data_IF_299601806335
#
_entry.id   IF_299601806335
#
_cell.length_a   1.000
_cell.length_b   1.000
_cell.length_c   1.000
_cell.angle_alpha   90.00
_cell.angle_beta   90.00
_cell.angle_gamma   90.00
#
_symmetry.space_group_name_H-M   'P 1'
#
loop_
_entity.id
_entity.type
_entity.pdbx_description
1 polymer ?
#
# COMPACT_ATOMS: atom_id res chain seq x y z
N UNK A 1 31.67 -24.62 5.91
CA UNK A 1 31.71 -23.38 6.17
C UNK A 1 30.60 -22.90 5.36
N UNK A 2 29.06 -22.76 5.61
CA UNK A 2 28.11 -22.21 5.01
C UNK A 2 28.02 -20.60 5.52
N UNK A 3 28.61 -20.31 3.96
CA UNK A 3 28.79 -18.78 3.92
C UNK A 3 27.43 -18.05 3.80
N UNK A 4 26.83 -17.65 5.04
CA UNK A 4 25.59 -16.44 5.57
C UNK A 4 25.70 -15.54 4.00
N UNK A 5 24.68 -15.63 3.27
CA UNK A 5 24.74 -14.46 2.50
C UNK A 5 23.91 -13.58 2.96
N UNK A 6 24.46 -12.61 3.17
CA UNK A 6 24.20 -11.37 3.92
C UNK A 6 22.82 -10.77 2.47
N UNK A 7 21.60 -10.82 3.20
CA UNK A 7 20.16 -10.59 2.46
C UNK A 7 20.65 -9.47 2.38
N UNK A 8 21.42 -8.48 1.54
CA UNK A 8 21.23 -6.73 1.18
C UNK A 8 19.66 -6.51 1.20
N UNK A 9 19.18 -6.56 1.74
CA UNK A 9 17.68 -6.28 1.70
C UNK A 9 16.88 -4.87 1.35
N UNK A 10 18.70 -3.98 0.99
CA UNK A 10 18.53 -2.72 0.25
C UNK A 10 17.43 -1.21 1.33
N UNK A 11 16.88 -1.61 2.60
CA UNK A 11 16.61 -0.45 2.72
C UNK A 11 17.23 0.81 3.33
N UNK A 12 17.30 1.74 2.71
CA UNK A 12 18.82 2.96 2.88
C UNK A 12 17.45 3.88 3.72
N UNK A 13 15.99 4.13 3.16
CA UNK A 13 14.99 4.95 3.79
C UNK A 13 13.66 4.19 3.60
N UNK A 14 12.72 4.94 4.97
CA UNK A 14 11.61 4.40 5.58
C UNK A 14 11.25 3.45 5.31
N UNK A 15 11.32 2.30 6.48
CA UNK A 15 10.56 0.72 6.63
C UNK A 15 9.51 1.11 7.07
N UNK A 16 7.80 0.73 6.49
CA UNK A 16 7.00 0.56 7.62
C UNK A 16 6.47 -0.79 7.02
N UNK A 17 6.03 -1.15 8.71
CA UNK A 17 5.37 -2.47 8.42
C UNK A 17 4.13 -2.79 9.36
N UNK A 18 3.57 -3.59 8.85
CA UNK A 18 1.79 -4.12 9.03
C UNK A 18 2.11 -5.80 9.19
N UNK A 19 0.87 -6.01 10.03
CA UNK A 19 0.85 -7.46 10.01
C UNK A 19 -0.63 -7.78 9.28
N UNK A 20 -0.56 -8.77 8.29
CA UNK A 20 -1.50 -9.30 8.04
C UNK A 20 -1.91 -10.83 8.70
N UNK A 21 -3.10 -11.28 9.87
CA UNK A 21 -3.52 -12.44 10.37
C UNK A 21 -4.10 -13.22 8.94
N UNK A 22 -4.11 -14.49 8.85
CA UNK A 22 -4.64 -15.71 8.29
C UNK A 22 -6.29 -15.81 8.57
N UNK A 23 -7.22 -16.02 7.91
CA UNK A 23 -8.15 -16.38 8.46
C UNK A 23 -8.42 -17.26 9.52
N UNK A 24 -9.04 -17.16 10.22
CA UNK A 24 -9.52 -18.03 11.97
C UNK A 24 -9.49 -19.63 10.93
N UNK A 25 -9.31 -19.98 10.01
CA UNK A 25 -10.05 -21.39 9.56
C UNK A 25 -9.43 -22.91 9.25
N UNK A 26 -7.80 -22.43 9.68
CA UNK A 26 -6.97 -23.71 9.28
C UNK A 26 -6.24 -24.15 10.58
N UNK A 27 -6.20 -25.77 10.75
CA UNK A 27 -5.88 -26.61 11.87
C UNK A 27 -4.24 -26.51 11.77
N UNK A 28 -3.70 -25.98 10.79
CA UNK A 28 -2.43 -25.84 10.72
C UNK A 28 -2.02 -24.35 11.48
N UNK A 29 -1.49 -24.19 12.55
CA UNK A 29 -0.81 -23.14 13.30
C UNK A 29 -0.90 -21.65 11.93
N UNK A 30 -1.23 -20.40 12.30
CA UNK A 30 -1.66 -19.69 11.27
C UNK A 30 -0.20 -19.05 11.45
N UNK A 31 -0.22 -18.85 10.43
CA UNK A 31 1.27 -18.11 9.28
C UNK A 31 1.10 -16.78 9.81
N UNK A 32 1.16 -15.85 10.33
CA UNK A 32 1.67 -14.25 10.49
C UNK A 32 2.00 -13.60 9.12
N UNK A 33 1.29 -13.00 8.52
CA UNK A 33 2.51 -12.65 7.12
C UNK A 33 2.88 -10.84 8.11
N UNK A 34 4.07 -10.81 7.68
CA UNK A 34 4.45 -9.88 8.22
C UNK A 34 5.30 -9.02 7.21
N UNK A 35 4.17 -7.50 6.12
CA UNK A 35 4.45 -6.84 5.48
C UNK A 35 5.28 -5.59 5.92
N UNK A 36 6.37 -6.05 5.35
CA UNK A 36 7.34 -5.11 5.56
C UNK A 36 7.59 -4.27 3.88
N UNK A 37 7.91 -2.91 4.24
CA UNK A 37 7.52 -2.04 2.42
C UNK A 37 8.85 -0.99 2.75
N UNK A 38 9.28 -0.48 1.59
CA UNK A 38 10.78 0.50 1.78
C UNK A 38 10.79 0.79 0.13
N UNK A 39 11.56 2.02 -0.10
CA UNK A 39 12.44 2.16 -2.04
C UNK A 39 13.66 1.93 -1.54
N UNK A 40 14.22 0.84 -2.19
CA UNK A 40 15.60 0.68 -2.52
C UNK A 40 16.32 2.19 -3.80
N UNK A 41 16.37 3.26 -2.10
CA UNK A 41 17.20 4.54 -3.17
C UNK A 41 16.25 5.14 -3.78
N UNK A 42 16.41 6.52 -4.15
CA UNK A 42 15.57 7.53 -4.98
C UNK A 42 15.30 7.65 -6.84
N UNK A 43 15.53 6.19 -7.03
CA UNK A 43 15.23 5.75 -8.50
C UNK A 43 15.11 4.29 -8.79
N UNK A 44 15.04 3.89 -7.95
CA UNK A 44 13.67 2.46 -8.36
C UNK A 44 12.25 2.15 -7.73
N UNK A 45 11.12 1.34 -8.59
CA UNK A 45 10.14 1.01 -8.06
C UNK A 45 10.07 0.50 -6.68
N UNK A 46 8.73 1.20 -5.84
CA UNK A 46 8.92 0.55 -4.36
C UNK A 46 8.39 -1.05 -4.44
N UNK A 47 9.22 -1.69 -3.72
CA UNK A 47 9.30 -3.31 -3.28
C UNK A 47 8.41 -3.23 -2.07
N UNK A 48 7.72 -4.06 -2.28
CA UNK A 48 6.97 -5.09 -1.36
C UNK A 48 7.16 -6.00 -0.74
N UNK A 49 7.76 -6.34 0.05
CA UNK A 49 8.20 -7.81 0.94
C UNK A 49 6.98 -8.17 1.86
N UNK A 50 6.71 -9.56 1.78
CA UNK A 50 5.96 -10.48 2.67
C UNK A 50 6.69 -11.12 3.15
N UNK A 51 7.00 -11.22 4.24
CA UNK A 51 7.65 -11.81 5.35
C UNK A 51 6.80 -13.13 6.27
N UNK A 52 6.68 -13.88 6.28
CA UNK A 52 5.87 -15.37 7.13
C UNK A 52 6.88 -15.08 8.45
N UNK A 53 6.61 -15.40 9.72
CA UNK A 53 7.13 -14.93 11.02
C UNK A 53 7.22 -16.61 11.46
N UNK A 54 7.04 -17.30 10.75
CA UNK A 54 7.96 -18.21 10.52
C UNK A 54 8.78 -18.67 9.57
N UNK A 55 10.09 -19.83 9.81
CA UNK A 55 11.41 -19.49 9.11
C UNK A 55 11.30 -19.65 7.99
N UNK A 56 11.70 -19.38 7.43
CA UNK A 56 12.28 -19.47 5.51
C UNK A 56 11.30 -19.13 4.44
N UNK A 57 9.92 -18.25 4.73
CA UNK A 57 9.48 -17.94 3.48
C UNK A 57 9.39 -15.98 3.29
N UNK A 58 10.47 -15.77 2.59
CA UNK A 58 10.16 -14.09 1.97
C UNK A 58 9.99 -13.88 0.93
N UNK A 59 8.28 -13.70 0.41
CA UNK A 59 8.01 -13.12 -1.01
C UNK A 59 8.20 -11.66 -1.21
N UNK A 60 8.57 -11.36 -2.49
CA UNK A 60 8.52 -9.86 -2.90
C UNK A 60 7.71 -9.77 -4.51
N UNK A 61 7.12 -8.79 -3.96
CA UNK A 61 6.51 -8.20 -6.16
C UNK A 61 6.95 -6.84 -5.73
N UNK A 62 6.90 -5.93 -6.73
CA UNK A 62 7.08 -4.79 -7.73
C UNK A 62 5.26 -4.32 -7.41
N UNK A 63 5.36 -2.79 -7.33
CA UNK A 63 3.78 -2.18 -7.49
C UNK A 63 4.14 -1.10 -8.29
N UNK A 64 4.16 0.40 -7.40
CA UNK A 64 4.16 1.53 -8.46
C UNK A 64 5.95 1.80 -8.76
N UNK A 65 5.85 2.42 -9.70
CA UNK A 65 7.39 3.28 -9.93
C UNK A 65 6.90 4.28 -9.27
N UNK A 66 7.61 4.52 -7.97
CA UNK A 66 8.80 5.26 -7.17
C UNK A 66 9.68 5.73 -7.26
N UNK A 67 10.16 6.84 -6.00
CA UNK A 67 11.28 7.10 -5.69
C UNK A 67 11.53 7.58 -4.88
N UNK A 68 10.92 8.09 -4.44
CA UNK A 68 10.80 8.38 -3.01
C UNK A 68 9.53 7.90 -1.65
N UNK A 69 9.30 6.73 -1.76
CA UNK A 69 8.77 5.96 -1.00
C UNK A 69 7.27 5.50 -1.50
N UNK A 70 6.20 4.36 -0.88
CA UNK A 70 5.55 4.49 -1.11
C UNK A 70 4.39 4.33 -0.08
N UNK A 71 2.77 4.89 0.25
CA UNK A 71 2.15 4.20 0.86
C UNK A 71 1.21 2.80 0.66
N UNK A 72 1.08 2.11 1.93
CA UNK A 72 0.77 1.09 1.72
C UNK A 72 -0.13 1.37 2.86
N UNK A 73 -1.33 0.32 2.58
CA UNK A 73 -2.62 -0.18 2.97
C UNK A 73 -3.25 -1.53 3.09
N UNK A 74 -3.49 -2.82 3.85
CA UNK A 74 -4.17 -3.74 3.99
C UNK A 74 -5.23 -3.37 3.60
N UNK A 75 -6.42 -4.32 2.93
CA UNK A 75 -8.23 -4.21 2.53
C UNK A 75 -8.18 -5.65 2.74
N UNK A 76 -9.51 -5.04 2.46
CA UNK A 76 -10.00 -6.57 1.96
C UNK A 76 -10.87 -5.97 0.55
N UNK A 77 -10.73 -7.21 -0.42
CA UNK A 77 -11.04 -6.97 -1.90
C UNK A 77 -12.71 -7.43 -2.01
N UNK A 78 -13.11 -6.92 -3.13
CA UNK A 78 -14.60 -7.76 -3.47
C UNK A 78 -14.65 -9.60 -3.34
N UNK A 79 -13.22 -9.96 -3.53
CA UNK A 79 -13.71 -11.78 -3.06
C UNK A 79 -13.79 -12.20 -1.84
N UNK A 80 -13.24 -10.97 -0.94
CA UNK A 80 -13.75 -11.31 0.63
C UNK A 80 -11.84 -12.07 1.05
N UNK A 81 -11.11 -11.45 0.37
CA UNK A 81 -10.00 -12.26 0.68
C UNK A 81 -9.10 -10.67 0.99
N UNK A 82 -8.00 -10.80 1.81
CA UNK A 82 -6.81 -10.01 2.19
C UNK A 82 -6.09 -9.35 0.77
N UNK A 83 -6.04 -8.12 0.71
CA UNK A 83 -5.20 -7.38 -0.48
C UNK A 83 -4.60 -6.14 0.33
N UNK A 84 -3.69 -5.47 -0.73
CA UNK A 84 -3.18 -4.21 -0.36
C UNK A 84 -3.57 -3.07 -1.36
N UNK A 85 -3.59 -1.76 -0.98
CA UNK A 85 -3.62 -0.68 -1.76
C UNK A 85 -2.14 -0.04 -1.32
N UNK A 86 -1.83 0.79 -2.51
CA UNK A 86 -0.44 1.67 -2.73
C UNK A 86 -0.94 2.77 -3.59
N UNK A 87 0.04 3.94 -2.74
CA UNK A 87 0.26 5.17 -3.17
C UNK A 87 1.31 5.82 -3.63
N UNK A 88 2.04 6.48 -4.34
CA UNK A 88 3.33 7.06 -4.38
C UNK A 88 2.75 8.03 -2.85
N UNK A 89 4.17 8.07 -2.35
CA UNK A 89 4.94 9.02 -1.19
C UNK A 89 4.12 10.67 -2.10
N UNK A 90 4.32 10.95 -0.86
CA UNK A 90 4.20 12.43 -1.31
C UNK A 90 5.35 13.29 -1.23
N UNK A 91 5.59 13.61 -2.81
CA UNK A 91 6.61 13.91 -3.54
C UNK A 91 6.07 14.88 -4.86
N UNK A 92 6.41 16.01 -5.16
CA UNK A 92 6.22 16.47 -6.54
C UNK A 92 6.02 15.94 -7.40
N UNK A 93 5.41 16.06 -8.33
CA UNK A 93 5.87 14.90 -9.49
C UNK A 93 5.11 13.16 -9.29
N UNK A 94 4.52 13.01 -8.10
CA UNK A 94 3.92 12.21 -8.03
C UNK A 94 2.11 12.22 -8.42
N UNK A 95 1.72 11.40 -9.40
CA UNK A 95 0.44 11.27 -9.57
C UNK A 95 -0.24 10.89 -8.27
N UNK A 96 -1.52 11.61 -7.65
CA UNK A 96 -2.59 10.85 -6.93
C UNK A 96 -2.85 9.32 -7.84
N UNK A 97 -2.35 8.26 -7.86
CA UNK A 97 -2.54 7.03 -8.19
C UNK A 97 -2.17 6.01 -7.44
N UNK A 98 -3.52 5.00 -7.24
CA UNK A 98 -3.78 4.20 -6.80
C UNK A 98 -3.69 2.72 -7.47
N UNK A 99 -3.08 2.08 -6.98
CA UNK A 99 -3.14 0.57 -6.92
C UNK A 99 -2.99 -0.13 -5.92
N UNK A 100 -4.09 -1.12 -6.53
CA UNK A 100 -4.68 -2.79 -5.37
C UNK A 100 -3.81 -3.36 -6.12
N UNK A 101 -3.74 -4.70 -5.17
CA UNK A 101 -3.06 -6.21 -5.77
C UNK A 101 -3.62 -6.95 -4.75
N UNK A 102 -3.65 -8.08 -4.82
CA UNK A 102 -3.73 -9.02 -4.03
C UNK A 102 -2.22 -9.80 -3.19
N UNK A 103 -1.88 -10.44 -2.01
CA UNK A 103 -1.25 -10.76 -1.52
C UNK A 103 -0.16 -11.63 -2.43
N UNK A 104 0.01 -12.00 -3.58
CA UNK A 104 0.23 -12.77 -4.83
C UNK A 104 1.16 -11.74 -5.55
N UNK A 105 0.80 -10.22 -5.51
CA UNK A 105 1.25 -9.52 -6.27
C UNK A 105 0.50 -8.92 -7.60
N UNK A 106 -0.49 -9.79 -7.47
CA UNK A 106 -1.09 -9.72 -9.04
C UNK A 106 -2.27 -8.80 -8.73
N UNK A 107 -1.98 -7.23 -9.97
CA UNK A 107 -2.95 -5.69 -9.79
C UNK A 107 -4.49 -6.29 -9.78
N UNK A 108 -5.24 -6.23 -8.84
CA UNK A 108 -6.40 -6.41 -8.90
C UNK A 108 -7.30 -5.13 -9.59
N UNK A 109 -6.23 -3.87 -9.57
CA UNK A 109 -6.80 -2.52 -10.04
C UNK A 109 -6.18 -1.18 -9.92
N UNK A 110 -6.24 -0.17 -10.41
CA UNK A 110 -5.63 0.94 -10.65
C UNK A 110 -6.62 2.32 -10.92
N UNK A 111 -6.71 3.36 -10.41
CA UNK A 111 -6.91 4.01 -10.59
C UNK A 111 -6.57 5.55 -10.40
N UNK A 112 -6.38 7.06 -11.04
CA UNK A 112 -6.42 7.92 -10.41
C UNK A 112 -7.64 8.73 -9.55
N UNK A 113 -7.16 9.03 -8.49
CA UNK A 113 -8.04 9.71 -7.46
C UNK A 113 -8.66 10.47 -7.91
N UNK A 114 -7.93 11.67 -8.23
CA UNK A 114 -8.09 13.03 -8.63
C UNK A 114 -7.86 13.70 -10.05
N UNK A 115 -8.01 14.80 -10.17
CA UNK A 115 -7.00 15.31 -11.40
C UNK A 115 -6.20 16.47 -10.45
N UNK A 116 -4.55 16.01 -10.54
CA UNK A 116 -3.67 16.78 -10.27
C UNK A 116 -2.73 17.50 -10.73
N UNK A 117 -2.98 18.66 -11.65
CA UNK A 117 -1.63 19.13 -11.95
C UNK A 117 -0.44 19.62 -11.73
N UNK A 118 -0.17 19.70 -10.40
CA UNK A 118 0.98 19.92 -9.22
C UNK A 118 1.63 18.59 -9.14
N UNK A 119 0.73 17.99 -8.76
CA UNK A 119 1.20 16.47 -8.12
C UNK A 119 1.61 16.20 -6.65
N UNK A 120 1.51 15.88 -5.86
CA UNK A 120 2.00 15.56 -4.70
C UNK A 120 1.83 14.09 -3.93
N UNK A 121 1.46 13.31 -4.70
CA UNK A 121 1.49 11.73 -4.20
C UNK A 121 0.17 11.74 -3.05
N UNK A 122 0.04 11.15 -2.28
CA UNK A 122 -0.79 10.73 -1.28
C UNK A 122 -0.65 9.60 -0.29
N UNK A 123 -1.04 10.31 0.83
CA UNK A 123 -0.97 9.19 1.75
C UNK A 123 -2.51 8.25 1.66
N UNK A 124 -2.56 6.69 2.58
CA UNK A 124 -3.80 6.04 2.15
C UNK A 124 -4.11 5.41 3.26
N UNK A 125 -4.94 4.89 4.31
CA UNK A 125 -5.58 3.68 4.49
C UNK A 125 -6.75 3.13 3.90
N UNK A 126 -7.11 2.26 4.78
CA UNK A 126 -8.33 1.49 4.43
C UNK A 126 -9.43 1.09 5.18
N UNK A 127 -10.82 1.11 5.44
CA UNK A 127 -11.84 0.57 6.19
C UNK A 127 -13.25 0.01 5.34
N UNK A 128 -13.55 -0.32 5.88
CA UNK A 128 -15.04 -0.47 5.51
C UNK A 128 -16.07 0.51 5.73
N UNK A 129 -16.63 1.46 5.43
CA UNK A 129 -17.47 2.58 6.06
C UNK A 129 -18.78 2.36 5.77
N UNK A 130 -19.16 1.86 4.85
CA UNK A 130 -20.71 1.41 4.48
C UNK A 130 -21.08 0.06 4.57
N UNK A 131 -20.31 -0.72 5.47
CA UNK A 131 -21.07 -1.86 5.92
C UNK A 131 -21.05 -3.00 5.00
N UNK A 132 -20.69 -2.55 3.99
CA UNK A 132 -20.96 -3.74 3.08
C UNK A 132 -19.75 -5.31 3.13
N UNK A 133 -19.12 -5.11 3.87
CA UNK A 133 -17.58 -6.20 3.96
C UNK A 133 -16.92 -5.88 3.20
N UNK A 134 -16.49 -4.77 1.68
CA UNK A 134 -15.49 -4.37 1.29
C UNK A 134 -15.04 -3.56 2.24
N UNK A 135 -13.50 -3.40 1.97
CA UNK A 135 -12.86 -1.85 2.38
C UNK A 135 -12.88 -0.68 1.33
N UNK A 136 -13.53 0.19 1.99
CA UNK A 136 -13.11 1.25 0.79
C UNK A 136 -11.77 1.90 1.57
N UNK A 137 -11.07 2.81 0.00
CA UNK A 137 -9.46 3.87 0.63
C UNK A 137 -9.84 4.93 1.08
N UNK A 138 -9.43 5.28 2.07
CA UNK A 138 -9.65 6.56 2.65
C UNK A 138 -7.97 7.23 2.15
N UNK A 139 -8.17 8.31 1.11
CA UNK A 139 -6.91 8.83 1.08
C UNK A 139 -6.78 10.38 1.55
N UNK A 140 -5.68 11.11 2.22
CA UNK A 140 -5.44 12.00 2.52
C UNK A 140 -4.32 12.42 1.52
N UNK A 141 -4.58 13.22 1.05
CA UNK A 141 -3.89 14.50 -0.17
C UNK A 141 -2.14 14.55 0.26
N UNK A 142 -1.30 14.51 -0.90
CA UNK A 142 -0.17 15.34 -0.27
C UNK A 142 -0.41 16.43 -0.40
N UNK A 143 0.67 17.20 0.40
CA UNK A 143 0.76 18.54 0.96
C UNK A 143 1.99 19.17 -0.10
N UNK A 144 0.93 20.44 -0.50
CA UNK A 144 1.93 20.95 -1.50
C UNK A 144 1.46 22.70 -1.76
N UNK A 145 2.35 23.53 -1.70
CA UNK A 145 1.77 25.45 -2.18
C UNK A 145 0.34 25.13 -2.65
N UNK A 146 -0.40 26.29 -2.07
CA UNK A 146 -1.62 26.41 -1.96
C UNK A 146 -2.39 25.29 -2.20
N UNK A 147 -2.43 24.31 -1.70
CA UNK A 147 -3.34 22.88 -1.65
C UNK A 147 -4.17 22.81 -0.25
N UNK A 148 -5.44 23.02 -0.08
CA UNK A 148 -6.28 22.53 0.93
C UNK A 148 -5.97 21.19 1.13
N UNK A 149 -5.59 21.12 2.70
CA UNK A 149 -5.45 19.87 3.13
C UNK A 149 -6.73 18.96 2.89
N UNK A 150 -7.22 17.78 2.19
CA UNK A 150 -8.48 17.52 1.87
C UNK A 150 -8.08 16.09 1.92
N UNK A 151 -8.65 14.99 2.69
CA UNK A 151 -9.55 13.50 2.85
C UNK A 151 -10.66 13.25 2.04
N UNK A 152 -10.39 12.17 1.27
CA UNK A 152 -11.61 11.57 0.54
C UNK A 152 -11.67 10.45 0.54
N UNK A 153 -12.84 8.92 0.08
CA UNK A 153 -12.78 8.32 0.44
C UNK A 153 -13.45 7.48 -1.34
N UNK A 154 -12.63 6.02 -1.67
CA UNK A 154 -12.49 5.85 -2.19
C UNK A 154 -13.34 4.34 -2.32
N UNK A 155 -14.57 4.14 -3.33
CA UNK A 155 -14.71 2.75 -3.82
C UNK A 155 -12.99 1.55 -4.11
N UNK A 156 -12.95 0.84 -4.19
CA UNK A 156 -11.62 -0.18 -4.78
C UNK A 156 -11.62 0.19 -6.71
N UNK A 157 -12.87 0.75 -6.81
CA UNK A 157 -13.70 0.26 -8.76
C UNK A 157 -12.59 1.85 -9.05
N UNK A 158 -12.61 2.87 -7.76
CA UNK A 158 -12.36 4.52 -8.34
C UNK A 158 -13.42 5.15 -8.17
N UNK A 159 -14.73 4.76 -7.50
CA UNK A 159 -15.60 5.85 -7.54
C UNK A 159 -15.39 6.88 -6.33
N UNK A 160 -15.36 7.74 -6.14
CA UNK A 160 -15.34 8.66 -5.05
C UNK A 160 -16.72 8.96 -4.23
N UNK A 161 -16.83 8.20 -2.86
CA UNK A 161 -17.82 8.76 -2.03
C UNK A 161 -17.78 9.79 -1.15
N UNK A 162 -16.97 10.18 -1.05
CA UNK A 162 -17.06 11.45 -0.35
C UNK A 162 -15.42 12.20 0.18
N UNK A 163 -15.68 13.31 0.07
CA UNK A 163 -14.48 14.50 0.11
C UNK A 163 -14.55 15.44 1.43
N UNK A 164 -13.39 16.15 1.55
CA UNK A 164 -13.89 17.31 3.02
C UNK A 164 -12.38 17.84 3.16
N UNK A 165 -12.01 18.76 3.83
CA UNK A 165 -11.20 19.75 4.15
C UNK A 165 -10.82 19.42 5.25
N UNK A 166 -9.86 18.69 5.97
CA UNK A 166 -9.40 18.55 7.43
C UNK A 166 -8.66 19.82 7.83
N UNK A 167 -9.20 20.02 8.95
CA UNK A 167 -8.74 21.43 9.68
C UNK A 167 -7.33 21.08 10.76
#
# INVERSE_FOLDING_TARGET
>A
MLSRRELNCGFENGVRATLSEPPTSTTTAPCTRLLVWGSPVSVNPSRVFLSDTQADCVDSFETLPTTFGLNLTTLRLPSGQAGIAVAPGPLNGYPPLIGIFDLQGRKIGEFFAFNDPNTYGSNIAAVDVDGDSQDEIVLGEGIGPGRPYTVRIFRQDGQMLTKWEAF
#
